data_IF_363900057148
#
_entry.id   IF_363900057148
#
_cell.length_a   1.000
_cell.length_b   1.000
_cell.length_c   1.000
_cell.angle_alpha   90.00
_cell.angle_beta   90.00
_cell.angle_gamma   90.00
#
_symmetry.space_group_name_H-M   'P 1'
#
loop_
_entity.id
_entity.type
_entity.pdbx_description
1 polymer ?
#
# COMPACT_ATOMS: atom_id res chain seq x y z
N UNK A 1 -10.67 -24.08 3.86
CA UNK A 1 -12.22 -25.07 4.48
C UNK A 1 -11.00 -24.75 6.20
N UNK A 2 -9.95 -25.28 6.36
CA UNK A 2 -8.64 -25.33 7.32
C UNK A 2 -8.70 -23.86 8.15
N UNK A 3 -7.96 -22.85 7.46
CA UNK A 3 -7.79 -21.64 7.47
C UNK A 3 -9.52 -21.24 8.47
N UNK A 4 -10.26 -21.05 7.99
CA UNK A 4 -11.65 -20.65 8.30
C UNK A 4 -12.10 -21.67 9.78
N UNK A 5 -11.87 -22.91 9.84
CA UNK A 5 -12.05 -23.54 10.67
C UNK A 5 -11.05 -23.17 12.61
N UNK A 6 -10.29 -22.97 11.75
CA UNK A 6 -9.24 -22.38 12.70
C UNK A 6 -9.70 -20.66 13.33
N UNK A 7 -9.95 -19.51 12.49
CA UNK A 7 -10.73 -18.80 12.67
C UNK A 7 -11.86 -18.60 13.64
N UNK A 8 -12.65 -19.30 13.44
CA UNK A 8 -13.42 -19.70 14.32
C UNK A 8 -13.68 -20.55 15.28
N UNK A 9 -12.06 -21.17 15.77
CA UNK A 9 -11.74 -21.89 17.20
C UNK A 9 -12.38 -23.30 17.23
N UNK A 10 -13.06 -23.57 15.99
CA UNK A 10 -13.68 -24.61 15.95
C UNK A 10 -12.33 -26.24 16.26
N UNK A 11 -11.32 -25.73 15.62
CA UNK A 11 -9.99 -26.46 15.62
C UNK A 11 -9.00 -25.61 16.44
N UNK A 12 -7.89 -26.74 16.42
CA UNK A 12 -6.68 -26.46 17.89
C UNK A 12 -5.50 -26.55 16.65
N UNK A 13 -4.81 -25.39 17.39
CA UNK A 13 -3.89 -24.51 16.70
C UNK A 13 -2.69 -26.81 16.23
N UNK A 14 -2.42 -27.32 17.14
CA UNK A 14 -2.00 -28.80 16.46
C UNK A 14 -2.43 -29.37 15.59
N UNK A 15 -3.80 -29.23 15.64
CA UNK A 15 -4.89 -30.05 14.48
C UNK A 15 -4.82 -29.23 13.33
N UNK A 16 -4.45 -27.91 12.86
CA UNK A 16 -4.40 -27.34 12.16
C UNK A 16 -3.03 -27.67 11.20
N UNK A 17 -1.94 -27.71 11.98
CA UNK A 17 -0.49 -28.04 11.44
C UNK A 17 -0.62 -29.55 10.90
N UNK A 18 -1.54 -30.88 11.39
CA UNK A 18 -1.43 -31.74 11.02
C UNK A 18 -2.16 -31.70 9.71
N UNK A 19 -3.29 -31.53 10.13
CA UNK A 19 -4.15 -30.92 8.77
C UNK A 19 -3.42 -30.57 7.65
N UNK A 20 -2.60 -29.17 7.50
CA UNK A 20 -1.46 -29.03 6.41
C UNK A 20 -0.59 -30.07 6.36
N UNK A 21 -0.06 -30.66 7.18
CA UNK A 21 0.99 -31.85 6.79
C UNK A 21 0.73 -32.90 5.89
N UNK A 22 -0.59 -33.20 6.37
CA UNK A 22 -1.80 -34.69 5.22
C UNK A 22 -1.96 -33.92 4.03
N UNK A 23 -2.11 -32.40 4.06
CA UNK A 23 -2.88 -31.97 2.81
C UNK A 23 -1.60 -31.85 1.68
N UNK A 24 -0.09 -31.36 1.75
CA UNK A 24 0.90 -31.26 1.57
C UNK A 24 1.46 -32.74 1.35
N UNK A 25 0.98 -33.86 1.98
CA UNK A 25 1.71 -34.94 1.73
C UNK A 25 1.21 -35.72 0.64
N UNK A 26 -0.02 -35.39 0.23
CA UNK A 26 -1.15 -36.40 -0.85
C UNK A 26 -1.24 -35.32 -1.48
N UNK A 27 -0.88 -34.03 -1.93
CA UNK A 27 -0.80 -33.11 -2.65
C UNK A 27 -2.22 -32.64 -3.00
N UNK A 28 -2.68 -32.64 -1.90
CA UNK A 28 -4.27 -32.09 -1.95
C UNK A 28 -4.36 -30.84 -2.42
N UNK A 29 -3.27 -29.83 -2.41
CA UNK A 29 -3.44 -28.51 -2.53
C UNK A 29 -4.36 -28.01 -3.64
N UNK A 30 -5.88 -27.92 -2.97
CA UNK A 30 -6.42 -27.28 -3.91
C UNK A 30 -5.99 -25.62 -4.21
N UNK A 31 -5.49 -24.88 -5.26
CA UNK A 31 -5.34 -23.61 -5.62
C UNK A 31 -6.81 -22.93 -5.27
N UNK A 32 -6.47 -22.22 -4.18
CA UNK A 32 -7.48 -21.80 -3.77
C UNK A 32 -8.62 -20.65 -4.42
N UNK A 33 -9.73 -20.25 -5.18
CA UNK A 33 -9.88 -19.51 -5.70
C UNK A 33 -9.76 -18.17 -5.40
N UNK A 34 -8.82 -17.14 -6.36
CA UNK A 34 -7.67 -16.19 -5.70
C UNK A 34 -6.51 -15.82 -5.54
N UNK A 35 -5.71 -17.27 -5.15
CA UNK A 35 -4.44 -17.67 -4.67
C UNK A 35 -4.20 -17.26 -6.11
N UNK A 36 -4.30 -17.28 -7.05
CA UNK A 36 -3.45 -17.01 -8.33
C UNK A 36 -3.55 -15.23 -8.99
N UNK A 37 -4.56 -14.92 -7.91
CA UNK A 37 -5.15 -13.71 -7.89
C UNK A 37 -4.71 -11.92 -7.12
N UNK A 38 -3.82 -12.88 -6.30
CA UNK A 38 -3.42 -11.54 -4.94
C UNK A 38 -2.15 -10.74 -5.94
N UNK A 39 -2.75 -9.21 -6.34
CA UNK A 39 -1.12 -8.94 -6.69
C UNK A 39 -0.86 -8.42 -6.14
N UNK A 40 0.84 -8.29 -6.41
CA UNK A 40 1.50 -7.35 -5.47
C UNK A 40 1.19 -5.96 -4.94
N UNK A 41 0.70 -5.73 -3.90
CA UNK A 41 0.19 -4.69 -3.44
C UNK A 41 1.75 -3.53 -3.58
N UNK A 42 1.16 -2.11 -4.42
CA UNK A 42 1.93 -1.31 -4.39
C UNK A 42 2.47 -0.74 -3.02
N UNK A 43 2.96 0.01 -2.71
CA UNK A 43 3.51 0.50 -1.91
C UNK A 43 2.75 2.25 -1.13
N UNK A 44 1.31 1.95 -1.16
CA UNK A 44 -0.09 3.03 -1.25
C UNK A 44 0.56 3.96 -0.03
N UNK A 45 1.29 3.64 1.24
CA UNK A 45 1.70 3.96 2.58
C UNK A 45 2.64 4.95 1.90
N UNK A 46 3.27 4.85 1.55
CA UNK A 46 4.66 5.74 1.32
C UNK A 46 4.21 7.13 0.45
N UNK A 47 3.61 6.81 -0.69
CA UNK A 47 3.09 7.81 -1.13
C UNK A 47 2.06 8.87 -0.56
N UNK A 48 0.90 8.22 0.47
CA UNK A 48 -0.19 8.85 0.89
C UNK A 48 0.48 9.92 1.88
N UNK A 49 1.56 9.46 2.55
CA UNK A 49 2.56 9.98 3.81
C UNK A 49 3.40 11.04 3.23
N UNK A 50 3.48 10.99 1.72
CA UNK A 50 4.48 11.99 0.79
C UNK A 50 3.61 13.12 0.69
N UNK A 51 2.26 12.99 0.33
CA UNK A 51 0.99 14.03 -0.05
C UNK A 51 0.72 14.59 1.36
N UNK A 52 0.65 13.68 2.02
CA UNK A 52 0.17 14.20 3.65
C UNK A 52 1.14 15.33 3.69
N UNK A 53 2.36 14.77 3.90
CA UNK A 53 3.61 16.25 4.05
C UNK A 53 3.36 17.16 3.58
N UNK A 54 2.95 17.33 2.22
CA UNK A 54 2.90 18.45 1.31
C UNK A 54 1.78 19.33 1.61
N UNK A 55 0.54 18.59 1.45
CA UNK A 55 -0.69 18.80 1.90
C UNK A 55 -1.13 19.96 3.29
N UNK A 56 -0.34 19.63 4.19
CA UNK A 56 -0.55 19.60 5.67
C UNK A 56 1.41 21.25 5.43
N UNK A 57 1.45 21.34 4.27
CA UNK A 57 2.80 22.42 4.12
C UNK A 57 3.78 22.06 5.61
N UNK A 58 4.41 20.78 5.68
CA UNK A 58 4.89 20.17 6.76
C UNK A 58 6.76 20.33 5.16
N UNK A 59 6.05 19.73 4.86
CA UNK A 59 7.75 19.57 4.04
C UNK A 59 7.23 19.98 2.37
N UNK A 60 8.07 20.55 1.82
CA UNK A 60 7.98 20.39 0.22
C UNK A 60 8.60 19.64 -0.38
N UNK A 61 8.37 18.80 -1.68
CA UNK A 61 8.97 17.97 -2.13
C UNK A 61 10.15 18.05 -2.36
N UNK A 62 11.12 19.14 -3.03
CA UNK A 62 12.10 19.40 -3.02
C UNK A 62 12.98 19.02 -1.17
N UNK A 63 12.85 19.58 -0.73
CA UNK A 63 13.03 19.02 1.09
C UNK A 63 13.36 18.44 1.32
N UNK A 64 12.07 17.15 0.97
CA UNK A 64 11.91 15.95 1.35
C UNK A 64 13.19 15.31 0.86
N UNK A 65 13.52 15.37 -0.42
CA UNK A 65 14.95 14.42 -1.08
C UNK A 65 16.02 15.44 -0.76
N UNK A 66 16.35 16.85 -1.07
CA UNK A 66 17.37 17.06 -0.28
C UNK A 66 17.40 16.73 1.00
N UNK A 67 16.65 16.28 2.50
CA UNK A 67 16.92 16.20 3.81
C UNK A 67 17.44 14.83 3.70
N UNK A 68 16.96 13.67 2.37
CA UNK A 68 17.34 12.16 2.39
C UNK A 68 18.94 12.20 2.14
N UNK A 69 19.23 12.77 0.90
CA UNK A 69 20.63 13.01 0.43
C UNK A 69 21.22 13.65 1.52
N UNK A 70 21.09 14.26 2.41
CA UNK A 70 21.92 15.05 3.73
C UNK A 70 22.22 13.57 4.15
N UNK A 71 21.20 12.99 4.91
CA UNK A 71 21.05 12.16 6.18
C UNK A 71 21.76 10.93 5.76
N UNK A 72 21.67 10.29 4.33
CA UNK A 72 22.20 9.01 3.98
C UNK A 72 23.46 9.00 3.05
N UNK A 73 23.80 10.58 2.90
CA UNK A 73 25.00 11.10 1.72
C UNK A 73 25.09 10.34 0.81
N UNK A 74 23.60 10.28 0.20
CA UNK A 74 23.50 9.60 -1.05
C UNK A 74 22.53 10.68 -2.47
N UNK A 75 23.68 10.34 -3.03
CA UNK A 75 23.00 11.25 -4.62
C UNK A 75 21.77 10.44 -4.71
N UNK A 76 20.23 11.03 -4.85
CA UNK A 76 19.41 10.82 -5.24
C UNK A 76 18.24 11.54 -6.52
N UNK A 77 18.20 11.18 -7.66
CA UNK A 77 17.56 11.63 -8.38
C UNK A 77 15.99 11.35 -8.19
N UNK A 78 15.02 12.72 -9.16
CA UNK A 78 14.02 13.03 -8.71
C UNK A 78 13.11 11.61 -9.37
N UNK A 79 13.53 11.18 -10.88
CA UNK A 79 12.99 9.73 -11.00
C UNK A 79 13.27 8.49 -10.14
N UNK A 80 14.60 8.58 -9.42
CA UNK A 80 14.55 7.78 -8.68
C UNK A 80 13.63 7.60 -7.03
N UNK A 81 13.62 9.33 -6.68
CA UNK A 81 12.86 9.12 -5.53
C UNK A 81 11.37 8.56 -5.72
N UNK A 82 10.75 9.29 -7.33
CA UNK A 82 9.68 9.10 -8.12
C UNK A 82 9.19 7.15 -7.69
N UNK A 83 10.22 7.24 -8.47
CA UNK A 83 10.12 4.93 -8.30
C UNK A 83 9.70 4.51 -7.66
N UNK A 84 10.76 4.90 -6.22
CA UNK A 84 10.79 4.17 -4.84
C UNK A 84 8.87 4.32 -4.08
N UNK A 85 8.89 6.08 -4.33
CA UNK A 85 7.48 6.33 -3.78
C UNK A 85 5.95 6.42 -4.24
N UNK A 86 6.52 5.29 -5.72
CA UNK A 86 5.23 5.21 -6.21
C UNK A 86 4.13 6.47 -6.36
N UNK A 87 5.22 7.90 -6.89
CA UNK A 87 4.79 8.95 -7.30
C UNK A 87 5.23 9.63 -8.31
N UNK A 88 4.28 10.92 -9.26
CA UNK A 88 4.60 11.32 -9.95
C UNK A 88 6.06 12.37 -9.56
N UNK A 89 7.06 12.23 -11.03
CA UNK A 89 8.05 13.10 -10.56
C UNK A 89 8.16 14.55 -10.63
N UNK A 90 7.19 15.30 -10.54
CA UNK A 90 6.88 16.57 -10.71
C UNK A 90 7.08 17.03 -9.08
N UNK A 91 6.33 16.31 -8.32
CA UNK A 91 6.07 16.55 -7.03
C UNK A 91 7.40 16.78 -6.31
N UNK A 92 8.97 16.53 -6.71
CA UNK A 92 9.67 16.59 -6.48
C UNK A 92 10.05 17.73 -7.29
N UNK A 93 10.04 18.64 -7.96
CA UNK A 93 10.35 19.71 -8.91
C UNK A 93 11.05 21.12 -7.83
N UNK A 94 10.12 21.42 -6.86
CA UNK A 94 9.64 22.50 -6.82
C UNK A 94 8.58 23.13 -6.46
N UNK A 95 8.45 23.97 -5.42
CA UNK A 95 6.89 24.75 -5.09
C UNK A 95 5.60 25.15 -5.81
N UNK A 96 4.78 23.75 -5.75
CA UNK A 96 3.48 23.92 -6.04
C UNK A 96 2.41 22.84 -5.86
N UNK A 97 1.06 23.15 -5.20
CA UNK A 97 -0.28 22.32 -4.99
C UNK A 97 -0.03 21.33 -6.04
N UNK A 98 -0.43 19.83 -5.68
CA UNK A 98 -0.69 19.03 -5.81
C UNK A 98 -1.82 19.09 -6.37
N UNK A 99 -2.61 18.98 -7.84
CA UNK A 99 -3.80 18.92 -8.16
C UNK A 99 -4.12 17.51 -8.10
N UNK A 100 -4.25 16.70 -6.82
CA UNK A 100 -5.41 15.93 -6.53
C UNK A 100 -6.47 15.89 -7.40
N UNK A 101 -6.66 14.77 -8.34
CA UNK A 101 -7.61 14.67 -9.37
C UNK A 101 -8.50 13.34 -8.13
N UNK A 102 -8.77 14.00 -7.08
CA UNK A 102 -9.75 12.94 -5.93
C UNK A 102 -10.97 13.24 -6.79
N UNK A 103 -11.72 12.05 -7.81
CA UNK A 103 -13.12 11.82 -8.15
C UNK A 103 -13.92 11.59 -6.71
N UNK A 104 -13.76 12.79 -6.27
CA UNK A 104 -15.20 12.62 -4.96
C UNK A 104 -16.32 11.87 -5.68
N UNK A 105 -17.05 11.48 -5.45
CA UNK A 105 -18.27 11.33 -6.16
C UNK A 105 -19.16 12.57 -5.25
N UNK A 106 -20.16 12.87 -6.11
CA UNK A 106 -21.24 14.23 -5.43
C UNK A 106 -22.17 13.40 -4.54
N UNK A 107 -22.21 14.15 -3.13
CA UNK A 107 -22.93 13.80 -2.62
C UNK A 107 -24.37 13.69 -2.90
N UNK A 108 -25.22 13.26 -2.79
CA UNK A 108 -27.00 13.16 -3.52
C UNK A 108 -27.68 14.61 -2.45
N UNK A 109 -27.43 15.17 -3.24
CA UNK A 109 -28.66 16.40 -2.47
C UNK A 109 -29.47 15.79 -1.80
N UNK A 110 -29.80 16.28 -0.33
CA UNK A 110 -30.66 15.93 0.70
C UNK A 110 -32.08 16.97 0.10
N UNK A 111 -32.64 17.06 -0.98
CA UNK A 111 -33.68 17.58 -0.94
C UNK A 111 -34.31 18.43 0.22
N UNK A 112 -34.40 19.68 0.17
CA UNK A 112 -35.16 20.45 1.65
C UNK A 112 -36.47 21.29 0.40
N UNK A 113 -37.50 20.61 1.15
CA UNK A 113 -38.76 21.12 1.03
C UNK A 113 -39.06 22.37 0.46
#
# INVERSE_FOLDING_TARGET
MIERGSQFGIISNDKRINLYRTLNYHDWKKIEPLDAETPVTEPLSISQTIGLLIDENVMTGYEIRKNLMYKFNLHITQKMMAEVCNIEEYVFTSNNNINLNLKVRPFPNSEKN
#
